data_IF_884157947992
#
_entry.id   IF_884157947992
#
_cell.length_a   1.000
_cell.length_b   1.000
_cell.length_c   1.000
_cell.angle_alpha   90.00
_cell.angle_beta   90.00
_cell.angle_gamma   90.00
#
_symmetry.space_group_name_H-M   'P 1'
#
loop_
_entity.id
_entity.type
_entity.pdbx_description
1 polymer ?
#
# COMPACT_ATOMS: atom_id res chain seq x y z
N UNK A 1 26.74 -30.08 -9.03
CA UNK A 1 26.13 -28.60 -9.74
C UNK A 1 24.56 -28.93 -9.71
N UNK A 2 24.00 -27.97 -8.77
CA UNK A 2 22.75 -27.95 -8.54
C UNK A 2 22.18 -26.75 -8.69
N UNK A 3 20.98 -26.46 -9.40
CA UNK A 3 20.68 -24.83 -10.02
C UNK A 3 20.40 -24.41 -8.37
N UNK A 4 21.06 -23.40 -8.28
CA UNK A 4 21.23 -22.20 -7.38
C UNK A 4 19.59 -21.42 -7.72
N UNK A 5 18.84 -21.88 -6.69
CA UNK A 5 17.51 -21.02 -6.53
C UNK A 5 17.25 -19.89 -7.01
N UNK A 6 16.03 -19.85 -7.97
CA UNK A 6 15.89 -18.36 -8.58
C UNK A 6 15.44 -17.54 -7.83
N UNK A 7 16.50 -16.83 -7.61
CA UNK A 7 15.35 -15.64 -6.26
C UNK A 7 14.66 -15.04 -6.98
N UNK A 8 13.41 -15.13 -6.93
CA UNK A 8 12.26 -14.68 -6.77
C UNK A 8 12.02 -13.61 -8.33
N UNK A 9 13.09 -13.95 -9.49
CA UNK A 9 12.88 -12.86 -10.42
C UNK A 9 11.93 -12.17 -11.13
N UNK A 10 11.52 -11.08 -10.82
CA UNK A 10 10.27 -10.27 -11.53
C UNK A 10 10.14 -11.20 -12.49
N UNK A 11 8.54 -11.79 -12.85
CA UNK A 11 8.30 -12.31 -13.48
C UNK A 11 8.38 -12.01 -15.27
N UNK A 12 8.47 -12.82 -16.44
CA UNK A 12 9.44 -12.42 -17.33
C UNK A 12 8.04 -11.21 -18.20
N UNK A 13 8.47 -10.46 -19.08
CA UNK A 13 7.73 -9.35 -19.47
C UNK A 13 6.39 -9.70 -19.94
N UNK A 14 7.29 -10.70 -21.43
CA UNK A 14 5.78 -11.16 -22.05
C UNK A 14 5.30 -12.00 -21.04
N UNK A 15 5.32 -12.70 -19.84
CA UNK A 15 4.33 -13.39 -18.85
C UNK A 15 3.53 -12.43 -18.56
N UNK A 16 4.23 -11.29 -18.19
CA UNK A 16 3.18 -10.07 -17.22
C UNK A 16 2.14 -9.50 -18.03
N UNK A 17 2.61 -9.42 -19.34
CA UNK A 17 1.38 -9.05 -20.99
C UNK A 17 0.15 -9.91 -20.97
N UNK A 18 1.02 -11.12 -21.00
CA UNK A 18 -0.03 -12.53 -21.04
C UNK A 18 -0.84 -12.15 -20.30
N UNK A 19 -0.51 -12.19 -18.73
CA UNK A 19 -1.47 -11.95 -17.75
C UNK A 19 -2.55 -11.14 -17.61
N UNK A 20 -1.93 -9.89 -17.76
CA UNK A 20 -2.76 -8.72 -17.28
C UNK A 20 -4.03 -8.64 -19.00
N UNK A 21 -3.82 -9.53 -20.21
CA UNK A 21 -4.36 -9.71 -21.63
C UNK A 21 -5.66 -10.74 -20.85
N UNK A 22 -5.13 -11.87 -20.03
CA UNK A 22 -6.35 -12.84 -19.42
C UNK A 22 -6.55 -12.31 -18.57
N UNK A 23 -6.59 -11.24 -17.12
CA UNK A 23 -7.41 -10.48 -16.03
C UNK A 23 -8.00 -10.05 -16.76
N UNK A 24 -8.21 -8.72 -17.62
CA UNK A 24 -8.96 -8.20 -18.48
C UNK A 24 -10.12 -9.19 -19.24
N UNK A 25 -9.79 -9.80 -20.03
CA UNK A 25 -10.80 -10.62 -20.32
C UNK A 25 -11.47 -11.35 -19.74
N UNK A 26 -11.16 -11.52 -18.43
CA UNK A 26 -11.96 -12.28 -17.12
C UNK A 26 -12.58 -11.45 -16.43
N UNK A 27 -12.59 -10.48 -16.09
CA UNK A 27 -13.06 -9.04 -15.64
C UNK A 27 -14.21 -8.42 -16.56
N UNK A 28 -13.87 -8.89 -18.14
CA UNK A 28 -14.97 -8.43 -19.30
C UNK A 28 -16.51 -9.29 -18.75
N UNK A 29 -16.16 -10.26 -18.55
CA UNK A 29 -17.11 -11.07 -18.05
C UNK A 29 -18.15 -10.88 -17.30
N UNK A 30 -18.02 -9.86 -15.97
CA UNK A 30 -18.24 -9.87 -15.44
C UNK A 30 -18.75 -8.22 -15.45
N UNK A 31 -18.07 -7.70 -15.70
CA UNK A 31 -18.62 -6.37 -16.02
C UNK A 31 -19.70 -6.48 -17.16
N UNK A 32 -20.93 -5.25 -16.78
CA UNK A 32 -22.06 -5.13 -17.58
C UNK A 32 -22.52 -3.84 -18.15
N UNK A 33 -20.71 -3.01 -18.29
CA UNK A 33 -20.95 -1.45 -18.75
C UNK A 33 -19.57 -1.92 -19.54
N UNK A 34 -19.14 -0.99 -20.90
CA UNK A 34 -18.31 -1.04 -21.09
C UNK A 34 -17.46 -0.17 -20.87
N UNK A 35 -17.81 1.02 -20.25
CA UNK A 35 -17.13 1.98 -19.52
C UNK A 35 -16.09 1.54 -18.50
N UNK A 36 -16.74 0.66 -18.08
CA UNK A 36 -16.12 -0.20 -16.73
C UNK A 36 -14.44 -0.56 -16.85
N UNK A 37 -14.35 -1.28 -18.30
CA UNK A 37 -13.10 -0.90 -18.41
C UNK A 37 -12.45 -0.02 -18.54
N UNK A 38 -12.63 1.01 -19.05
CA UNK A 38 -11.78 2.52 -19.07
C UNK A 38 -11.42 3.34 -17.60
N UNK A 39 -12.60 3.37 -16.87
CA UNK A 39 -12.55 3.76 -15.92
C UNK A 39 -11.60 2.03 -14.71
N UNK A 40 -10.98 1.20 -15.00
CA UNK A 40 -10.28 0.47 -14.14
C UNK A 40 -9.39 0.78 -14.81
N UNK A 41 -8.73 1.00 -15.79
CA UNK A 41 -7.55 1.24 -16.71
C UNK A 41 -7.03 2.86 -16.24
N UNK A 42 -7.93 3.69 -15.94
CA UNK A 42 -7.51 5.14 -15.86
C UNK A 42 -6.79 4.75 -13.98
N UNK A 43 -8.19 4.19 -13.38
CA UNK A 43 -7.41 3.85 -12.09
C UNK A 43 -5.76 3.12 -11.70
N UNK A 44 -5.74 2.29 -12.87
CA UNK A 44 -4.84 1.79 -13.02
C UNK A 44 -3.46 2.62 -13.49
N UNK A 45 -3.82 3.43 -14.60
CA UNK A 45 -2.39 4.44 -14.72
C UNK A 45 -2.43 5.03 -13.82
N UNK A 46 -3.61 6.17 -12.99
CA UNK A 46 -3.38 6.82 -12.02
C UNK A 46 -2.32 6.54 -10.96
N UNK A 47 -2.64 5.30 -10.34
CA UNK A 47 -1.34 4.77 -9.25
C UNK A 47 -0.17 4.38 -9.51
N UNK A 48 0.08 4.07 -11.45
CA UNK A 48 1.24 3.83 -12.05
C UNK A 48 2.21 5.52 -12.33
N UNK A 49 0.83 6.75 -12.44
CA UNK A 49 1.86 7.68 -12.72
C UNK A 49 1.94 8.26 -11.45
N UNK A 50 1.03 8.59 -10.40
CA UNK A 50 0.90 9.48 -9.13
C UNK A 50 1.33 8.60 -7.55
N UNK A 51 2.20 7.21 -7.89
CA UNK A 51 2.41 6.27 -7.20
C UNK A 51 1.15 5.74 -5.62
N UNK A 52 0.86 6.71 -5.96
CA UNK A 52 -0.38 6.56 -4.59
C UNK A 52 -1.72 6.95 -5.11
N UNK A 53 -2.41 5.99 -4.55
CA UNK A 53 -4.12 6.71 -5.18
C UNK A 53 -5.05 6.74 -3.80
N UNK A 54 -5.96 6.99 -3.90
CA UNK A 54 -7.04 7.26 -2.77
C UNK A 54 -8.42 6.72 -3.49
N UNK A 55 -8.99 5.49 -3.03
CA UNK A 55 -10.28 5.21 -2.93
C UNK A 55 -11.35 5.71 -2.27
N UNK A 56 -12.47 6.16 -2.38
CA UNK A 56 -13.08 6.24 -1.40
C UNK A 56 -14.71 5.82 -2.02
N UNK A 57 -15.28 5.22 -0.78
CA UNK A 57 -16.96 4.23 -1.24
C UNK A 57 -16.46 3.11 -1.38
N UNK A 58 -15.74 2.41 -1.33
CA UNK A 58 -15.23 0.91 -1.41
C UNK A 58 -16.26 -0.20 -0.61
N UNK A 59 -15.99 0.42 0.82
CA UNK A 59 -17.09 -0.21 2.02
C UNK A 59 -18.20 0.30 2.20
N UNK A 60 -19.00 -0.16 2.60
CA UNK A 60 -20.18 0.40 2.76
C UNK A 60 -20.23 1.08 4.60
N UNK A 61 -20.62 1.91 5.18
CA UNK A 61 -20.17 2.71 6.32
C UNK A 61 -20.59 1.52 7.50
N UNK A 62 -21.60 1.07 7.07
CA UNK A 62 -22.46 0.33 8.68
C UNK A 62 -21.46 -1.21 8.48
N UNK A 63 -20.80 -1.70 7.25
CA UNK A 63 -19.50 -2.79 7.48
C UNK A 63 -18.19 -2.01 8.10
N UNK A 64 -17.77 -0.67 7.92
CA UNK A 64 -16.31 -0.13 8.59
C UNK A 64 -16.98 0.10 9.86
N UNK A 65 -18.56 0.53 10.55
CA UNK A 65 -18.64 0.76 11.83
C UNK A 65 -18.06 -0.93 12.27
N UNK A 66 -18.53 -2.17 12.08
CA UNK A 66 -18.50 -3.25 12.46
C UNK A 66 -16.92 -3.73 12.44
N UNK A 67 -16.37 -3.18 11.76
CA UNK A 67 -14.65 -3.54 11.54
C UNK A 67 -14.28 -2.58 12.93
N UNK A 68 -14.04 -1.69 12.70
CA UNK A 68 -13.59 -0.55 13.73
C UNK A 68 -14.22 -1.24 15.30
N UNK A 69 -15.19 -1.71 15.66
CA UNK A 69 -15.73 -2.09 16.84
C UNK A 69 -14.94 -3.45 16.76
N UNK A 70 -14.98 -3.82 15.74
CA UNK A 70 -14.12 -5.61 15.74
C UNK A 70 -12.04 -5.24 16.17
N UNK A 71 -11.93 -4.43 15.45
CA UNK A 71 -10.39 -3.99 15.43
C UNK A 71 -9.94 -3.53 16.92
N UNK A 72 -11.00 -2.93 17.42
CA UNK A 72 -10.64 -1.70 18.93
C UNK A 72 -10.49 -3.02 19.95
N UNK A 73 -11.83 -4.13 19.72
CA UNK A 73 -11.21 -4.85 20.91
C UNK A 73 -10.22 -5.81 20.27
N UNK A 74 -9.96 -6.12 19.13
CA UNK A 74 -8.32 -6.72 18.96
C UNK A 74 -7.25 -5.87 19.83
N UNK A 75 -7.11 -4.75 19.60
CA UNK A 75 -6.27 -3.75 19.98
C UNK A 75 -6.04 -3.84 21.96
N UNK A 76 -7.15 -4.14 22.13
CA UNK A 76 -7.15 -3.78 23.98
C UNK A 76 -6.90 -5.24 24.27
N UNK A 77 -7.27 -6.29 23.48
CA UNK A 77 -6.69 -7.73 23.94
C UNK A 77 -5.07 -7.71 23.57
N UNK A 78 -4.81 -7.83 22.31
CA UNK A 78 -3.63 -8.32 21.34
C UNK A 78 -2.66 -7.15 21.39
N UNK A 79 -3.16 -5.91 21.36
CA UNK A 79 -2.00 -5.10 21.25
C UNK A 79 -0.66 -4.83 22.39
N UNK A 80 0.26 -4.56 21.35
CA UNK A 80 1.47 -4.19 22.33
C UNK A 80 1.39 -3.13 23.43
N UNK A 81 0.68 -2.23 23.44
CA UNK A 81 1.02 -1.15 24.20
C UNK A 81 2.13 -0.19 24.63
N UNK A 82 2.65 -0.22 23.55
CA UNK A 82 4.25 0.26 23.86
C UNK A 82 3.45 1.70 23.55
N UNK A 83 4.33 2.89 24.19
CA UNK A 83 4.16 4.00 25.12
C UNK A 83 3.70 5.08 23.65
N UNK A 84 4.43 4.59 22.47
CA UNK A 84 4.12 5.62 20.95
C UNK A 84 3.20 4.80 20.36
N UNK A 85 3.12 3.23 19.92
CA UNK A 85 2.47 2.69 18.82
C UNK A 85 1.53 1.73 20.30
N UNK A 86 0.57 1.34 19.53
CA UNK A 86 0.36 -0.19 19.95
C UNK A 86 -0.08 -1.17 18.81
N UNK A 87 0.77 -2.24 18.54
CA UNK A 87 0.61 -2.99 17.39
C UNK A 87 0.00 -4.22 17.59
N UNK A 88 -0.49 -4.64 16.60
CA UNK A 88 -1.04 -5.82 16.48
C UNK A 88 -0.95 -6.80 15.00
N UNK A 89 -0.29 -7.87 15.09
CA UNK A 89 -0.21 -8.50 13.96
C UNK A 89 -1.69 -9.20 13.41
N UNK A 90 -1.94 -8.53 12.55
CA UNK A 90 -3.27 -9.40 11.59
C UNK A 90 -3.13 -10.57 11.44
N UNK A 91 -2.20 -10.49 10.98
CA UNK A 91 -1.55 -12.19 10.28
C UNK A 91 -2.20 -13.38 11.07
N UNK A 92 -2.48 -13.14 12.25
CA UNK A 92 -3.16 -14.19 13.48
C UNK A 92 -4.70 -13.98 14.09
N UNK A 93 -5.06 -12.74 13.18
CA UNK A 93 -6.32 -12.62 13.58
C UNK A 93 -7.09 -12.95 12.06
N UNK A 94 -7.22 -14.31 12.07
CA UNK A 94 -8.15 -14.82 10.86
C UNK A 94 -9.38 -14.69 10.45
N UNK A 95 -9.95 -14.00 11.78
CA UNK A 95 -11.55 -13.54 11.10
C UNK A 95 -11.23 -12.14 10.05
N UNK A 96 -10.39 -11.23 10.70
CA UNK A 96 -10.48 -10.17 9.41
C UNK A 96 -9.68 -10.53 8.00
N UNK A 97 -8.71 -11.46 8.05
CA UNK A 97 -8.74 -11.90 6.81
C UNK A 97 -9.32 -12.92 5.79
N UNK A 98 -9.73 -13.96 6.52
CA UNK A 98 -9.84 -15.16 6.01
C UNK A 98 -11.58 -15.22 6.40
N UNK A 99 -12.42 -13.95 6.91
CA UNK A 99 -13.77 -13.94 7.36
C UNK A 99 -14.56 -13.63 6.72
N UNK A 100 -16.06 -13.82 6.47
CA UNK A 100 -16.64 -13.01 5.56
C UNK A 100 -17.56 -11.87 5.98
N UNK A 101 -17.47 -11.23 7.12
CA UNK A 101 -17.56 -10.08 7.68
C UNK A 101 -16.76 -9.09 7.47
N UNK A 102 -15.30 -9.11 6.80
CA UNK A 102 -14.98 -8.12 6.53
C UNK A 102 -13.52 -7.81 5.47
N UNK A 103 -13.68 -9.37 5.04
CA UNK A 103 -12.63 -9.70 3.77
C UNK A 103 -12.58 -8.55 2.71
N UNK A 104 -13.98 -7.87 2.57
CA UNK A 104 -13.75 -7.07 1.08
C UNK A 104 -13.77 -5.35 1.33
N UNK A 105 -12.54 -5.08 3.39
CA UNK A 105 -12.56 -4.08 3.85
C UNK A 105 -10.62 -4.10 3.65
N UNK A 106 -10.51 -5.41 3.69
CA UNK A 106 -8.82 -5.63 3.78
C UNK A 106 -8.53 -6.25 2.38
N UNK A 107 -9.42 -6.77 1.47
CA UNK A 107 -9.01 -7.64 -0.38
C UNK A 107 -9.87 -7.21 -0.86
N UNK A 108 -10.42 -5.89 -1.01
CA UNK A 108 -11.54 -5.78 -1.23
C UNK A 108 -11.34 -6.05 -3.28
N UNK A 109 -12.31 -6.56 -3.94
CA UNK A 109 -11.96 -7.28 -5.43
C UNK A 109 -11.59 -6.28 -6.49
N UNK A 110 -11.80 -5.12 -6.33
CA UNK A 110 -10.96 -4.03 -7.29
C UNK A 110 -9.37 -3.85 -6.84
N UNK A 111 -9.41 -3.29 -5.36
CA UNK A 111 -7.93 -3.11 -5.20
C UNK A 111 -7.42 -4.63 -5.69
N UNK A 112 -7.99 -5.83 -5.34
CA UNK A 112 -6.79 -7.03 -5.89
C UNK A 112 -6.55 -7.15 -7.03
N UNK A 113 -7.43 -6.51 -8.10
CA UNK A 113 -7.85 -6.44 -9.56
C UNK A 113 -6.59 -5.29 -10.04
N UNK A 114 -6.61 -4.29 -9.53
CA UNK A 114 -5.71 -3.17 -9.65
C UNK A 114 -4.17 -3.77 -9.77
N UNK A 115 -3.96 -4.53 -8.36
CA UNK A 115 -2.82 -4.83 -7.68
C UNK A 115 -2.06 -6.22 -8.87
N UNK A 116 -3.00 -6.61 -9.03
CA UNK A 116 -2.81 -7.89 -9.88
C UNK A 116 -2.62 -7.41 -11.29
N UNK A 117 -3.23 -6.57 -11.83
CA UNK A 117 -3.14 -6.15 -13.16
C UNK A 117 -1.35 -5.71 -13.13
N UNK A 118 -1.32 -4.47 -12.10
CA UNK A 118 0.27 -3.63 -12.23
C UNK A 118 1.25 -4.66 -12.22
N UNK A 119 1.04 -5.96 -11.24
CA UNK A 119 2.37 -6.55 -10.67
C UNK A 119 2.22 -7.87 -12.00
N UNK A 120 1.62 -8.04 -12.97
CA UNK A 120 1.14 -8.56 -14.14
C UNK A 120 1.66 -10.56 -13.51
N UNK A 121 0.94 -10.45 -12.52
CA UNK A 121 0.92 -11.85 -12.06
C UNK A 121 -0.36 -12.10 -10.59
N UNK A 122 -0.52 -13.55 -10.12
CA UNK A 122 -1.00 -14.05 -8.75
C UNK A 122 -0.34 -12.70 -8.11
N UNK A 123 -1.35 -12.30 -7.18
CA UNK A 123 -0.68 -11.64 -6.11
C UNK A 123 -1.14 -12.61 -4.36
N UNK A 124 -0.45 -12.44 -3.49
CA UNK A 124 -0.76 -12.71 -1.89
C UNK A 124 -0.08 -11.38 -1.03
N UNK A 125 -0.92 -11.36 0.03
CA UNK A 125 -1.03 -10.75 1.41
C UNK A 125 0.19 -11.14 1.67
N UNK A 126 1.48 -10.33 1.98
CA UNK A 126 2.85 -10.93 2.74
C UNK A 126 2.81 -10.83 3.93
N UNK A 127 2.04 -9.67 4.11
CA UNK A 127 1.74 -9.08 5.77
C UNK A 127 0.86 -8.27 6.05
N UNK A 128 0.19 -8.10 7.08
CA UNK A 128 -1.15 -7.13 7.74
C UNK A 128 -0.71 -6.82 8.90
N UNK A 129 -0.59 -5.86 9.25
CA UNK A 129 -0.52 -5.02 10.69
C UNK A 129 -1.28 -4.01 10.95
N UNK A 130 -2.12 -4.04 12.38
CA UNK A 130 -2.82 -3.32 12.91
C UNK A 130 -1.82 -2.21 13.63
N UNK A 131 -2.12 -1.02 13.86
CA UNK A 131 -1.51 0.10 14.43
C UNK A 131 -2.34 0.77 15.27
N UNK A 132 -2.11 1.77 16.07
CA UNK A 132 -2.59 2.75 17.23
C UNK A 132 -2.01 3.64 17.22
N UNK A 133 -1.80 4.64 17.36
CA UNK A 133 -0.83 5.83 17.45
C UNK A 133 -1.42 6.77 18.30
N UNK A 134 -0.92 7.01 18.50
CA UNK A 134 -1.35 8.38 19.75
C UNK A 134 -0.67 9.82 19.39
N UNK A 135 -1.71 11.15 19.24
CA UNK A 135 -1.56 12.03 18.69
C UNK A 135 -0.27 13.30 19.63
N UNK A 136 0.13 12.46 20.61
CA UNK A 136 0.89 13.06 21.88
C UNK A 136 2.59 12.58 21.75
N UNK A 137 2.59 11.16 20.97
CA UNK A 137 3.92 10.67 20.87
C UNK A 137 4.39 11.14 19.29
N UNK A 138 3.98 11.57 18.61
CA UNK A 138 4.55 12.05 16.99
C UNK A 138 6.22 12.89 16.74
N UNK A 139 6.28 13.12 17.91
CA UNK A 139 7.85 13.34 18.19
C UNK A 139 8.85 13.17 17.76
N UNK A 140 8.34 11.36 17.78
CA UNK A 140 9.63 10.68 17.85
C UNK A 140 9.72 9.41 16.59
N UNK A 141 10.59 9.93 15.77
CA UNK A 141 11.87 8.73 15.35
C UNK A 141 10.76 8.22 14.00
N UNK A 142 9.87 7.37 14.02
CA UNK A 142 9.58 6.07 13.39
C UNK A 142 8.35 7.24 12.09
N UNK A 143 8.06 8.28 12.12
CA UNK A 143 7.89 8.68 11.05
C UNK A 143 8.83 9.67 9.82
N UNK A 144 10.29 9.68 10.53
CA UNK A 144 10.80 10.33 9.24
C UNK A 144 10.81 9.93 7.56
N UNK A 145 11.07 10.37 7.11
CA UNK A 145 11.07 10.28 5.53
C UNK A 145 12.10 8.59 5.35
N UNK A 146 11.24 7.95 4.92
CA UNK A 146 12.01 6.37 4.29
C UNK A 146 10.91 5.95 3.20
N UNK A 147 11.65 4.44 3.25
CA UNK A 147 10.78 3.64 2.20
C UNK A 147 10.53 2.47 2.70
N UNK A 148 9.98 2.38 2.24
CA UNK A 148 9.60 0.53 3.64
C UNK A 148 10.29 -0.27 2.28
N UNK A 149 11.77 -0.55 3.12
CA UNK A 149 12.70 -1.86 2.80
C UNK A 149 11.96 -3.18 2.55
N UNK A 150 11.93 -4.14 1.52
CA UNK A 150 11.35 -4.98 1.46
C UNK A 150 12.32 -5.83 0.28
N UNK A 151 13.03 -6.89 1.19
CA UNK A 151 13.96 -7.81 -0.20
C UNK A 151 13.47 -8.43 -1.32
N UNK A 152 12.20 -8.22 -1.14
CA UNK A 152 11.18 -8.82 -2.82
C UNK A 152 10.64 -7.24 -3.31
N UNK A 153 11.07 -7.96 -4.53
CA UNK A 153 11.39 -6.52 -5.77
C UNK A 153 10.07 -6.19 -6.21
N UNK A 154 8.32 -6.39 -6.11
CA UNK A 154 7.50 -5.73 -6.13
C UNK A 154 6.65 -5.98 -5.37
N UNK A 155 6.10 -5.22 -4.61
CA UNK A 155 5.11 -4.81 -3.20
C UNK A 155 3.70 -3.53 -3.46
N UNK A 156 3.16 -4.09 -3.77
CA UNK A 156 2.02 -2.58 -2.68
C UNK A 156 1.64 -2.94 -1.52
N UNK A 157 1.26 -1.52 -0.90
CA UNK A 157 0.64 -1.43 0.31
C UNK A 157 -0.63 -0.85 0.14
N UNK A 158 -1.48 -1.30 1.12
CA UNK A 158 -2.64 -0.61 1.15
C UNK A 158 -2.87 -0.04 2.48
N UNK A 159 -3.16 0.82 2.56
CA UNK A 159 -3.11 1.68 3.49
C UNK A 159 -5.01 2.20 4.13
N UNK A 160 -5.51 1.58 5.30
CA UNK A 160 -6.37 1.95 5.89
C UNK A 160 -6.70 2.97 7.04
N UNK A 161 -7.16 4.17 7.20
CA UNK A 161 -6.90 4.88 8.32
C UNK A 161 -8.00 5.11 8.71
N UNK A 162 -8.36 5.77 9.76
CA UNK A 162 -9.57 6.16 10.92
C UNK A 162 -9.22 6.74 12.25
N UNK A 163 -9.99 7.52 12.77
CA UNK A 163 -9.80 8.22 14.10
C UNK A 163 -10.30 6.93 15.33
N UNK A 164 -9.42 6.61 16.10
CA UNK A 164 -10.06 5.01 17.18
C UNK A 164 -10.88 5.64 17.84
N UNK A 165 -11.64 4.19 17.31
CA UNK A 165 -12.72 4.11 17.90
C UNK A 165 -14.50 4.83 17.31
N UNK A 166 -13.61 5.83 15.78
CA UNK A 166 -15.36 6.24 15.41
C UNK A 166 -14.64 5.74 13.59
N UNK A 167 -15.86 5.96 12.91
CA UNK A 167 -16.08 5.86 11.37
C UNK A 167 -15.56 7.25 10.81
N UNK A 168 -14.26 7.77 10.77
CA UNK A 168 -14.23 9.03 10.59
C UNK A 168 -12.93 9.24 9.92
N UNK A 169 -12.34 9.87 9.27
CA UNK A 169 -10.88 10.11 8.84
C UNK A 169 -10.25 10.63 9.61
N UNK A 170 -8.75 10.29 9.91
CA UNK A 170 -8.13 10.83 10.73
C UNK A 170 -7.98 11.90 10.87
N UNK A 171 -8.15 12.87 11.98
CA UNK A 171 -7.99 14.41 12.44
C UNK A 171 -6.40 14.70 12.80
N UNK A 172 -5.94 15.23 12.00
CA UNK A 172 -4.22 15.85 11.39
C UNK A 172 -3.44 14.92 11.29
N UNK A 173 -3.76 13.37 10.95
CA UNK A 173 -2.59 12.98 10.26
C UNK A 173 -2.71 11.84 8.90
N UNK A 174 -2.45 12.84 8.28
CA UNK A 174 -2.23 12.99 6.88
C UNK A 174 -0.50 12.02 6.55
N UNK A 175 -0.94 11.21 5.77
CA UNK A 175 0.23 10.19 4.85
C UNK A 175 0.78 10.91 4.16
N UNK A 176 1.98 11.52 4.29
CA UNK A 176 3.01 12.31 3.26
C UNK A 176 3.82 11.49 2.86
N UNK A 177 3.42 11.27 0.94
CA UNK A 177 4.56 10.59 0.02
C UNK A 177 5.74 11.79 -0.46
N UNK A 178 6.39 11.06 -1.16
CA UNK A 178 7.50 11.61 -2.53
C UNK A 178 7.01 10.91 -3.47
N UNK A 179 6.22 11.28 -4.76
CA UNK A 179 5.81 10.80 -5.81
C UNK A 179 6.89 10.36 -6.60
N UNK A 180 7.26 9.50 -7.12
CA UNK A 180 8.05 9.04 -8.15
C UNK A 180 9.76 8.16 -7.42
N UNK A 181 9.34 8.43 -6.56
CA UNK A 181 10.91 7.72 -5.10
C UNK A 181 10.94 6.15 -4.98
N UNK A 182 9.71 5.65 -5.46
CA UNK A 182 9.81 4.15 -5.54
C UNK A 182 10.71 3.89 -6.61
N UNK A 183 11.25 4.56 -7.86
CA UNK A 183 11.79 4.15 -8.77
C UNK A 183 13.35 3.88 -9.24
N UNK A 184 13.70 4.43 -8.36
CA UNK A 184 15.20 3.98 -7.88
C UNK A 184 15.62 4.58 -6.94
N UNK A 185 15.13 4.79 -5.49
CA UNK A 185 15.85 4.82 -4.03
C UNK A 185 15.57 3.71 -3.57
N UNK A 186 15.82 2.03 -4.25
CA UNK A 186 16.27 1.18 -3.58
C UNK A 186 17.26 0.56 -3.55
N UNK A 187 18.08 0.49 -2.59
CA UNK A 187 19.67 -0.35 -2.44
C UNK A 187 19.41 -1.74 -1.98
N UNK A 188 19.57 -2.37 -2.74
CA UNK A 188 19.40 -3.76 -2.57
C UNK A 188 20.18 -4.90 -1.95
N UNK A 189 20.68 -4.53 -1.06
CA UNK A 189 22.17 -5.30 -0.23
C UNK A 189 22.10 -7.10 -0.55
N UNK A 190 23.69 -7.60 -0.88
CA UNK A 190 23.62 -8.36 -1.26
C UNK A 190 24.83 -9.50 -0.06
N UNK A 191 24.29 -10.57 0.32
CA UNK A 191 25.23 -11.01 1.51
C UNK A 191 26.31 -11.74 0.55
N UNK A 192 27.26 -12.15 1.80
CA UNK A 192 28.36 -12.58 1.02
C UNK A 192 27.70 -13.97 0.78
N UNK A 193 27.08 -15.10 0.57
CA UNK A 193 26.27 -16.21 -0.10
C UNK A 193 25.62 -15.41 -1.28
N UNK A 194 25.47 -14.57 -1.74
CA UNK A 194 24.10 -13.81 -2.85
C UNK A 194 23.31 -13.66 -2.38
N UNK A 195 22.40 -14.16 -1.13
CA UNK A 195 21.32 -13.74 -1.08
C UNK A 195 20.97 -12.06 -0.55
N UNK A 196 19.72 -11.59 -1.25
CA UNK A 196 19.42 -10.30 -1.27
C UNK A 196 18.98 -10.18 0.32
N UNK A 197 19.47 -9.12 1.16
CA UNK A 197 19.05 -8.76 2.50
C UNK A 197 18.41 -7.79 2.53
N UNK A 198 18.05 -6.86 3.55
CA UNK A 198 18.30 -4.94 3.26
C UNK A 198 17.40 -4.53 5.29
N UNK A 199 18.17 -3.88 5.35
CA UNK A 199 17.58 -3.41 7.16
C UNK A 199 17.00 -2.15 6.78
N UNK A 200 15.86 -1.80 8.25
CA UNK A 200 15.18 -0.95 8.29
C UNK A 200 16.09 0.46 9.13
N UNK A 201 17.08 0.13 9.03
CA UNK A 201 18.27 1.13 9.51
C UNK A 201 19.11 1.92 8.69
N UNK A 202 18.86 1.90 7.37
CA UNK A 202 19.80 2.56 6.12
C UNK A 202 18.65 3.58 5.55
N UNK A 203 18.55 4.53 6.10
CA UNK A 203 17.46 5.61 6.46
C UNK A 203 18.07 6.14 4.82
N UNK A 204 17.62 6.19 3.88
CA UNK A 204 18.34 6.78 2.66
C UNK A 204 18.36 8.59 3.04
N UNK A 205 18.01 8.83 3.86
CA UNK A 205 18.09 10.45 4.58
C UNK A 205 19.22 10.86 5.01
N UNK A 206 20.18 9.84 5.53
CA UNK A 206 20.65 9.87 6.11
C UNK A 206 22.34 10.69 5.41
N UNK A 207 22.56 11.12 4.63
CA UNK A 207 23.33 12.05 3.97
C UNK A 207 23.24 13.25 2.96
N UNK A 208 23.57 14.45 2.59
CA UNK A 208 23.20 14.89 1.85
C UNK A 208 22.95 14.82 0.52
N UNK A 209 24.19 13.88 0.01
CA UNK A 209 24.05 13.33 -1.49
C UNK A 209 22.84 12.04 -1.53
N UNK A 210 21.79 11.63 -0.67
CA UNK A 210 20.95 10.51 -0.90
C UNK A 210 20.17 11.26 -1.02
N UNK A 211 20.02 12.65 0.46
CA UNK A 211 18.55 13.81 -0.22
C UNK A 211 19.06 13.94 -1.48
N UNK A 212 19.79 14.42 -2.18
CA UNK A 212 19.91 15.11 -3.57
C UNK A 212 19.27 14.37 -5.00
N UNK A 213 19.74 13.06 -4.07
CA UNK A 213 18.91 11.72 -5.26
C UNK A 213 17.92 11.78 -5.29
N UNK A 214 17.20 11.74 -4.31
CA UNK A 214 15.56 12.05 -4.11
C UNK A 214 15.24 13.33 -5.07
N UNK A 215 15.54 14.38 -5.53
CA UNK A 215 15.23 15.54 -6.10
C UNK A 215 15.55 15.38 -7.49
N UNK A 216 16.61 14.11 -7.80
CA UNK A 216 16.83 14.01 -8.91
C UNK A 216 16.37 13.73 -9.83
N UNK A 217 15.24 12.66 -9.75
CA UNK A 217 14.41 11.98 -9.82
C UNK A 217 13.65 13.11 -11.01
N UNK A 218 14.11 12.06 -12.31
CA UNK A 218 13.04 13.06 -13.35
C UNK A 218 11.67 13.14 -13.06
N UNK A 219 11.15 14.79 -12.80
CA UNK A 219 9.87 15.25 -12.57
C UNK A 219 9.54 14.88 -14.11
N UNK A 220 8.42 13.77 -13.77
CA UNK A 220 7.54 13.56 -15.33
C UNK A 220 7.18 14.98 -15.98
N UNK A 221 7.16 15.30 -17.19
CA UNK A 221 6.42 16.30 -17.66
C UNK A 221 5.04 16.60 -17.14
N UNK A 222 5.39 18.09 -16.32
CA UNK A 222 3.80 18.40 -15.51
C UNK A 222 2.61 17.79 -16.49
N UNK A 223 2.01 17.33 -15.79
CA UNK A 223 0.67 16.11 -16.13
C UNK A 223 -0.32 17.42 -17.18
N UNK A 224 -0.39 17.02 -18.38
CA UNK A 224 -1.27 18.19 -19.24
C UNK A 224 -2.94 17.86 -18.44
N UNK A 225 -2.80 17.58 -17.08
CA UNK A 225 -3.60 17.81 -16.08
C UNK A 225 -3.05 17.62 -14.38
N UNK A 226 -2.33 17.92 -13.65
CA UNK A 226 -2.92 17.27 -12.48
C UNK A 226 -1.31 18.33 -11.25
N UNK A 227 -2.00 19.33 -10.68
CA UNK A 227 -0.64 19.73 -9.68
C UNK A 227 -0.70 18.18 -8.68
N UNK A 228 0.56 18.27 -8.10
CA UNK A 228 0.53 17.48 -6.83
C UNK A 228 -0.42 17.78 -6.18
N UNK A 229 -1.30 16.73 -6.18
CA UNK A 229 -2.31 16.80 -5.46
C UNK A 229 -2.45 16.45 -3.96
N UNK A 230 -2.34 17.30 -3.20
CA UNK A 230 -2.51 16.81 -1.55
C UNK A 230 -3.94 16.46 -2.02
N UNK A 231 -4.46 14.86 -2.00
CA UNK A 231 -5.73 14.44 -1.71
C UNK A 231 -5.81 14.39 -0.10
N UNK A 232 -6.22 15.84 0.36
CA UNK A 232 -7.35 16.00 1.85
C UNK A 232 -8.57 15.37 1.33
N UNK A 233 -8.62 14.45 2.10
CA UNK A 233 -10.02 13.74 2.44
C UNK A 233 -11.15 15.13 2.90
N UNK A 234 -11.70 15.02 2.10
CA UNK A 234 -13.10 16.33 1.96
C UNK A 234 -13.98 15.66 2.50
N UNK A 235 -14.73 15.46 3.78
CA UNK A 235 -15.36 15.16 5.04
C UNK A 235 -16.68 16.44 4.43
N UNK A 236 -18.17 16.18 4.16
CA UNK A 236 -19.58 16.35 3.78
C UNK A 236 -19.44 17.47 4.87
N UNK A 237 -18.75 18.07 5.87
CA UNK A 237 -19.46 18.83 7.21
C UNK A 237 -18.09 19.80 6.89
N UNK A 238 -17.39 20.21 6.28
CA UNK A 238 -16.73 21.62 6.65
C UNK A 238 -17.71 22.82 6.01
N UNK A 239 -17.74 23.84 7.02
CA UNK A 239 -18.77 25.07 6.43
C UNK A 239 -18.68 25.77 5.17
#
# INVERSE_FOLDING_TARGET
>A
MGSLGEHRQSIPNAEKIDFRVKLLRALHKAWKNEETEARFLEAVNMLESDDATLFGGLVYPAFFEKLVEAYDKVQEAAGNNTFVHSFVSMAVQNEFIMGENYVDVFAHPLIIAITAYLMGGAIRIQESRGRNTDPIAINAQDNTLYVDNTPFKEEYKVLLNWQCGQVKDPSGQNFTFLPLTYKGNRDILTSNDGLPWSTERDSLSTSHKAIDKLFDFPTPPPPSHGRARVVEAVTSNSP
#
